data_IF_449018301883
#
_entry.id   IF_449018301883
#
_cell.length_a   1.000
_cell.length_b   1.000
_cell.length_c   1.000
_cell.angle_alpha   90.00
_cell.angle_beta   90.00
_cell.angle_gamma   90.00
#
_symmetry.space_group_name_H-M   'P 1'
#
loop_
_entity.id
_entity.type
_entity.pdbx_description
1 polymer ?
#
# COMPACT_ATOMS: atom_id res chain seq x y z
N UNK A 1 -43.80 -18.04 -23.65
CA UNK A 1 -44.13 -16.62 -22.77
C UNK A 1 -43.09 -16.05 -22.05
N UNK A 2 -42.57 -17.16 -21.41
CA UNK A 2 -41.04 -16.79 -20.65
C UNK A 2 -40.05 -16.53 -21.09
N UNK A 3 -39.61 -17.33 -22.17
CA UNK A 3 -38.35 -17.20 -23.54
C UNK A 3 -38.36 -15.76 -24.09
N UNK A 4 -39.32 -15.12 -24.33
CA UNK A 4 -39.86 -13.97 -25.35
C UNK A 4 -40.10 -13.08 -24.19
N UNK A 5 -40.13 -12.81 -23.36
CA UNK A 5 -40.19 -11.61 -22.63
C UNK A 5 -38.75 -11.58 -21.97
N UNK A 6 -38.56 -12.77 -22.05
CA UNK A 6 -36.75 -12.71 -22.09
C UNK A 6 -35.65 -12.56 -22.91
N UNK A 7 -36.24 -12.30 -23.96
CA UNK A 7 -35.63 -11.72 -25.51
C UNK A 7 -36.18 -10.66 -25.91
N UNK A 8 -37.10 -9.93 -24.94
CA UNK A 8 -37.82 -9.04 -25.64
C UNK A 8 -37.09 -7.62 -24.05
N UNK A 9 -37.04 -8.44 -22.91
CA UNK A 9 -35.89 -7.68 -21.77
C UNK A 9 -34.21 -7.60 -22.43
N UNK A 10 -34.03 -8.70 -23.34
CA UNK A 10 -32.67 -8.90 -23.83
C UNK A 10 -32.68 -7.90 -25.16
N UNK A 11 -33.90 -7.46 -25.56
CA UNK A 11 -33.66 -6.68 -26.96
C UNK A 11 -34.02 -5.03 -26.57
N UNK A 12 -34.73 -4.89 -24.88
CA UNK A 12 -34.74 -3.61 -24.41
C UNK A 12 -33.72 -3.45 -23.40
N UNK A 13 -32.99 -3.90 -22.76
CA UNK A 13 -31.39 -3.66 -22.36
C UNK A 13 -30.89 -3.03 -23.74
N UNK A 14 -30.92 -2.16 -24.08
CA UNK A 14 -29.94 -1.30 -24.78
C UNK A 14 -28.49 -1.62 -24.98
N UNK A 15 -28.20 -2.56 -25.85
CA UNK A 15 -26.41 -2.88 -25.89
C UNK A 15 -26.05 -1.16 -26.21
N UNK A 16 -26.29 -0.28 -25.07
CA UNK A 16 -25.85 1.06 -25.18
C UNK A 16 -24.50 0.57 -25.05
N UNK A 17 -23.69 0.40 -25.62
CA UNK A 17 -21.84 0.61 -25.54
C UNK A 17 -21.67 1.42 -24.28
N UNK A 18 -21.40 0.26 -23.43
CA UNK A 18 -21.01 1.55 -21.70
C UNK A 18 -20.54 3.24 -22.25
N UNK A 19 -21.19 4.09 -21.60
CA UNK A 19 -20.73 5.33 -22.55
C UNK A 19 -19.80 5.89 -22.30
N UNK A 20 -19.15 5.88 -23.38
CA UNK A 20 -17.73 6.45 -23.82
C UNK A 20 -17.22 7.65 -22.99
N UNK A 21 -16.29 7.71 -22.36
CA UNK A 21 -15.84 8.89 -22.09
C UNK A 21 -15.25 10.19 -23.09
N UNK A 22 -15.95 11.36 -22.82
CA UNK A 22 -15.28 12.40 -23.69
C UNK A 22 -13.82 12.62 -23.57
N UNK A 23 -13.01 12.64 -24.80
CA UNK A 23 -11.90 12.30 -24.97
C UNK A 23 -11.29 13.65 -24.14
N UNK A 24 -11.57 14.59 -23.80
CA UNK A 24 -11.27 15.90 -22.85
C UNK A 24 -11.01 15.50 -21.13
N UNK A 25 -12.36 15.00 -20.92
CA UNK A 25 -12.59 14.28 -19.62
C UNK A 25 -11.69 12.87 -19.32
N UNK A 26 -11.37 12.26 -20.28
CA UNK A 26 -10.25 10.94 -20.59
C UNK A 26 -8.82 11.31 -20.28
N UNK A 27 -8.49 13.09 -20.40
CA UNK A 27 -7.05 13.56 -20.56
C UNK A 27 -7.19 14.05 -19.51
N UNK A 28 -8.10 14.37 -18.38
CA UNK A 28 -7.95 14.90 -17.49
C UNK A 28 -8.01 14.05 -16.37
N UNK A 29 -8.86 12.65 -16.19
CA UNK A 29 -8.30 11.56 -15.76
C UNK A 29 -6.79 10.84 -15.81
N UNK A 30 -6.38 10.39 -16.76
CA UNK A 30 -4.84 10.74 -17.51
C UNK A 30 -3.81 10.64 -16.44
N UNK A 31 -3.99 11.98 -16.41
CA UNK A 31 -2.78 13.04 -15.15
C UNK A 31 -2.62 12.37 -14.20
N UNK A 32 -3.85 12.46 -13.14
CA UNK A 32 -3.72 11.62 -11.68
C UNK A 32 -3.74 10.24 -11.73
N UNK A 33 -3.89 9.15 -12.39
CA UNK A 33 -3.75 8.03 -13.07
C UNK A 33 -2.47 8.09 -12.81
N UNK A 34 -1.43 8.31 -13.82
CA UNK A 34 0.13 8.49 -14.17
C UNK A 34 0.81 8.88 -12.74
N UNK A 35 0.07 9.44 -12.32
CA UNK A 35 0.32 10.45 -10.59
C UNK A 35 0.81 9.01 -9.97
N UNK A 36 -0.40 8.49 -9.55
CA UNK A 36 -0.53 6.93 -8.79
C UNK A 36 0.39 6.25 -9.65
N UNK A 37 0.05 6.18 -10.84
CA UNK A 37 1.46 4.92 -11.28
C UNK A 37 2.74 5.12 -11.11
N UNK A 38 3.50 6.74 -11.41
CA UNK A 38 4.63 7.26 -11.04
C UNK A 38 5.36 6.86 -9.03
N UNK A 39 3.94 7.10 -8.45
CA UNK A 39 4.46 6.64 -6.82
C UNK A 39 4.25 5.29 -6.47
N UNK A 40 3.81 4.41 -7.55
CA UNK A 40 3.82 3.00 -6.58
C UNK A 40 5.49 2.63 -7.42
N UNK A 41 5.57 2.66 -8.26
CA UNK A 41 7.20 2.86 -9.30
C UNK A 41 7.82 3.40 -8.36
N UNK A 42 8.25 4.49 -7.80
CA UNK A 42 8.97 4.94 -6.60
C UNK A 42 9.27 4.07 -6.11
N UNK A 43 7.58 3.79 -5.02
CA UNK A 43 8.01 2.75 -3.83
C UNK A 43 8.70 1.62 -3.98
N UNK A 44 8.35 1.01 -5.12
CA UNK A 44 8.99 -0.28 -5.53
C UNK A 44 10.42 -0.35 -5.47
N UNK A 45 10.95 0.50 -6.81
CA UNK A 45 12.34 0.68 -6.94
C UNK A 45 13.07 1.26 -6.10
N UNK A 46 12.04 2.15 -4.69
CA UNK A 46 12.72 3.08 -3.70
C UNK A 46 12.94 1.26 -2.50
N UNK A 47 12.09 0.45 -2.52
CA UNK A 47 12.02 -0.44 -1.56
C UNK A 47 13.40 -1.73 -2.00
N UNK A 48 13.42 -1.86 -3.19
CA UNK A 48 14.27 -3.16 -3.80
C UNK A 48 15.49 -2.52 -3.87
N UNK A 49 16.06 -1.16 -3.90
CA UNK A 49 17.44 -0.21 -3.81
C UNK A 49 17.92 -0.25 -2.17
N UNK A 50 16.42 -0.36 -1.01
CA UNK A 50 16.75 -0.46 0.06
C UNK A 50 17.42 -1.59 1.10
N UNK A 51 16.31 -2.77 0.27
CA UNK A 51 16.70 -4.04 0.94
C UNK A 51 18.19 -4.15 1.29
N UNK A 52 18.96 -4.44 -0.06
CA UNK A 52 20.02 -5.04 -0.43
C UNK A 52 20.71 -3.66 0.52
N UNK A 53 21.11 -2.82 0.66
CA UNK A 53 21.52 -1.77 1.37
C UNK A 53 21.77 -1.61 3.13
N UNK A 54 20.59 -2.13 3.42
CA UNK A 54 20.57 -2.67 5.01
C UNK A 54 21.30 -3.84 4.52
N UNK A 55 21.26 -5.32 3.92
CA UNK A 55 22.52 -5.70 4.33
C UNK A 55 23.75 -5.36 4.41
N UNK A 56 24.10 -4.59 3.30
CA UNK A 56 25.76 -3.76 3.40
C UNK A 56 25.61 -3.61 5.00
N UNK A 57 25.10 -2.72 5.06
CA UNK A 57 24.97 -1.94 6.71
C UNK A 57 25.55 -2.77 7.13
N UNK A 58 24.42 -3.76 7.45
CA UNK A 58 24.46 -4.81 8.45
C UNK A 58 26.20 -5.62 8.72
N UNK A 59 26.85 -6.38 7.76
CA UNK A 59 27.79 -6.73 7.16
C UNK A 59 29.22 -5.84 7.06
N UNK A 60 29.01 -4.61 7.18
CA UNK A 60 29.99 -3.66 7.67
C UNK A 60 30.19 -3.09 8.96
N UNK A 61 28.89 -3.50 10.04
CA UNK A 61 29.70 -3.01 11.20
C UNK A 61 30.00 -4.06 12.18
N UNK A 62 30.80 -4.29 12.96
CA UNK A 62 31.72 -5.40 13.61
C UNK A 62 30.09 -5.57 15.03
N UNK A 63 29.39 -6.60 14.10
CA UNK A 63 28.11 -6.31 15.32
C UNK A 63 28.32 -8.19 16.02
N UNK A 64 28.13 -8.57 16.63
CA UNK A 64 28.10 -9.86 17.75
C UNK A 64 27.40 -10.66 16.55
N UNK A 65 27.99 -12.13 16.43
CA UNK A 65 27.08 -13.47 15.44
C UNK A 65 25.49 -12.98 15.59
N UNK A 66 25.52 -13.35 16.94
CA UNK A 66 24.02 -13.55 17.40
C UNK A 66 22.81 -12.85 16.81
N UNK A 67 22.89 -11.04 17.12
CA UNK A 67 22.69 -9.81 16.39
C UNK A 67 22.45 -9.64 15.03
N UNK A 68 23.95 -10.04 14.48
CA UNK A 68 23.37 -10.06 12.87
C UNK A 68 22.80 -11.37 12.57
N UNK A 69 22.69 -12.52 12.94
CA UNK A 69 21.77 -13.65 12.59
C UNK A 69 20.20 -13.11 12.78
N UNK A 70 19.75 -12.53 14.16
CA UNK A 70 18.56 -12.44 14.36
C UNK A 70 18.22 -11.00 13.36
N UNK A 71 18.61 -10.05 12.86
CA UNK A 71 18.50 -9.02 12.33
C UNK A 71 18.56 -9.56 10.91
N UNK A 72 19.63 -10.18 10.29
CA UNK A 72 19.48 -11.02 9.08
C UNK A 72 18.34 -11.44 8.32
N UNK A 73 17.39 -12.59 9.69
CA UNK A 73 16.69 -13.31 9.90
C UNK A 73 15.48 -12.60 9.70
N UNK A 74 15.03 -11.16 10.40
CA UNK A 74 14.15 -10.80 10.75
C UNK A 74 13.64 -9.86 9.14
N UNK A 75 14.97 -9.16 8.29
CA UNK A 75 15.54 -8.47 7.16
C UNK A 75 14.21 -9.62 6.05
N UNK A 76 15.17 -10.68 5.87
CA UNK A 76 14.46 -11.65 5.38
C UNK A 76 12.91 -11.76 5.26
N UNK A 77 12.40 -11.79 6.23
CA UNK A 77 11.27 -11.57 6.85
C UNK A 77 10.27 -10.69 6.65
N UNK A 78 11.14 -9.92 6.36
CA UNK A 78 10.21 -8.75 6.37
C UNK A 78 10.34 -8.30 4.87
N UNK A 79 11.12 -9.07 4.17
CA UNK A 79 11.12 -9.03 2.95
C UNK A 79 10.28 -9.99 2.06
N UNK A 80 9.90 -10.80 2.82
CA UNK A 80 9.24 -11.95 2.01
C UNK A 80 7.35 -11.23 1.92
N UNK A 81 7.19 -10.61 3.25
CA UNK A 81 6.21 -9.87 3.25
C UNK A 81 6.01 -9.00 2.44
N UNK A 82 7.14 -8.05 2.41
CA UNK A 82 6.87 -7.07 1.24
C UNK A 82 6.65 -7.68 -0.08
N UNK A 83 7.05 -8.80 -0.34
CA UNK A 83 7.11 -9.25 -1.59
C UNK A 83 5.65 -9.59 -2.13
N UNK A 84 5.23 -10.08 -1.03
CA UNK A 84 3.19 -10.78 -1.01
C UNK A 84 2.51 -9.25 -0.98
N UNK A 85 2.71 -8.24 -0.45
CA UNK A 85 1.85 -6.82 -0.60
C UNK A 85 2.18 -6.43 -1.94
N UNK A 86 3.21 -6.20 -2.69
CA UNK A 86 3.96 -5.69 -3.75
C UNK A 86 3.24 -6.63 -5.23
N UNK A 87 2.88 -7.70 -4.97
CA UNK A 87 1.97 -8.55 -5.64
C UNK A 87 0.89 -8.15 -5.72
N UNK A 88 0.32 -7.83 -4.80
CA UNK A 88 -1.09 -7.12 -5.09
C UNK A 88 -0.98 -5.76 -5.54
N UNK A 89 -0.64 -4.92 -4.79
CA UNK A 89 -0.17 -3.37 -5.51
C UNK A 89 0.06 -3.67 -7.01
N UNK A 90 0.60 -4.42 -7.79
CA UNK A 90 1.04 -4.68 -8.81
C UNK A 90 -0.14 -5.19 -10.10
N UNK A 91 -1.60 -5.62 -8.88
CA UNK A 91 -2.74 -5.76 -9.54
C UNK A 91 -3.04 -4.51 -9.93
N UNK A 92 -3.40 -3.46 -9.08
CA UNK A 92 -3.51 -2.28 -8.91
C UNK A 92 -2.93 -1.51 -10.68
N UNK A 93 -1.78 -1.62 -10.61
CA UNK A 93 -0.83 -1.15 -11.13
C UNK A 93 -1.38 -1.26 -13.10
N UNK A 94 -1.41 -2.59 -12.89
CA UNK A 94 -2.04 -3.53 -14.31
C UNK A 94 -3.42 -2.98 -14.35
N UNK A 95 -4.65 -2.53 -14.00
CA UNK A 95 -5.20 -1.98 -14.08
C UNK A 95 -5.51 -0.61 -14.54
N UNK A 96 -4.59 0.29 -13.67
CA UNK A 96 -4.15 1.70 -14.02
C UNK A 96 -3.89 1.95 -15.40
N UNK A 97 -3.30 0.63 -16.10
CA UNK A 97 -2.45 0.13 -17.27
C UNK A 97 -3.74 -0.25 -18.62
N UNK A 98 -4.58 -0.64 -18.25
CA UNK A 98 -5.72 -0.87 -19.14
C UNK A 98 -6.39 -0.17 -19.91
N UNK A 99 -5.99 0.02 -21.32
CA UNK A 99 -6.62 0.76 -22.24
C UNK A 99 -7.92 0.57 -22.45
N UNK A 100 -8.68 0.17 -22.01
CA UNK A 100 -10.19 -0.17 -22.09
C UNK A 100 -10.71 0.94 -20.87
N UNK A 101 -9.85 1.78 -20.14
CA UNK A 101 -10.25 3.22 -19.20
C UNK A 101 -11.05 3.96 -19.81
N UNK A 102 -11.40 3.69 -20.97
CA UNK A 102 -12.78 4.75 -21.68
C UNK A 102 -13.84 4.60 -21.52
N UNK A 103 -14.54 3.34 -20.58
CA UNK A 103 -15.73 3.44 -20.54
C UNK A 103 -15.84 3.88 -18.95
N UNK A 104 -17.16 4.42 -18.30
CA UNK A 104 -17.93 4.61 -16.97
C UNK A 104 -17.37 3.62 -16.38
N UNK A 105 -17.68 1.87 -17.00
CA UNK A 105 -17.94 0.99 -15.76
C UNK A 105 -16.47 0.52 -15.61
N UNK A 106 -15.33 0.46 -16.77
CA UNK A 106 -14.27 0.04 -16.32
C UNK A 106 -13.41 1.31 -14.97
N UNK A 107 -13.93 2.56 -15.27
CA UNK A 107 -13.79 3.59 -13.73
C UNK A 107 -14.39 3.19 -12.72
N UNK A 108 -15.22 3.24 -12.60
CA UNK A 108 -16.05 2.07 -11.20
C UNK A 108 -15.19 0.88 -10.97
N UNK A 109 -15.18 0.18 -11.94
CA UNK A 109 -14.13 -1.13 -10.93
C UNK A 109 -12.40 -0.59 -10.38
N UNK A 110 -12.04 0.24 -11.25
CA UNK A 110 -10.91 1.27 -10.86
C UNK A 110 -11.29 1.93 -9.51
N UNK A 111 -12.51 2.35 -8.93
CA UNK A 111 -12.47 3.15 -7.80
C UNK A 111 -12.83 1.93 -7.08
N UNK A 112 -13.33 1.30 -7.22
CA UNK A 112 -13.44 -0.36 -6.07
C UNK A 112 -11.82 -1.17 -6.34
N UNK A 113 -10.95 -1.02 -7.13
CA UNK A 113 -9.53 -1.78 -7.13
C UNK A 113 -8.96 -0.24 -6.42
N UNK A 114 -9.07 0.91 -6.29
CA UNK A 114 -8.59 1.55 -5.00
C UNK A 114 -8.69 1.37 -3.53
N UNK A 115 -9.89 1.10 -3.25
CA UNK A 115 -10.54 1.41 -2.18
C UNK A 115 -9.55 -0.32 -1.83
N UNK A 116 -9.96 -0.82 -2.82
CA UNK A 116 -9.04 -2.51 -2.16
C UNK A 116 -7.68 -2.29 -2.04
N UNK A 117 -7.24 -1.59 -2.87
CA UNK A 117 -5.73 -1.01 -2.37
C UNK A 117 -5.33 -0.29 -1.02
N UNK A 118 -6.02 0.53 -0.58
CA UNK A 118 -6.33 1.45 0.54
C UNK A 118 -6.23 0.10 1.61
N UNK A 119 -6.91 -0.73 1.66
CA UNK A 119 -6.93 -1.82 2.76
C UNK A 119 -5.85 -2.45 2.36
N UNK A 120 -5.55 -2.70 1.51
CA UNK A 120 -3.50 -3.79 1.20
C UNK A 120 -2.89 -2.96 2.01
N UNK A 121 -2.55 -1.55 1.48
CA UNK A 121 -1.89 -0.56 1.98
C UNK A 121 -1.90 -0.55 3.58
N UNK A 122 -2.43 -0.65 3.95
CA UNK A 122 -3.21 -0.32 6.29
C UNK A 122 -2.56 -1.82 6.71
N UNK A 123 -3.28 -3.03 5.77
CA UNK A 123 -2.52 -3.97 6.15
C UNK A 123 -1.02 -4.48 6.25
N UNK A 124 -0.52 -3.89 5.01
CA UNK A 124 0.63 -3.80 4.93
C UNK A 124 1.25 -2.92 6.27
N UNK A 125 1.02 -2.10 6.93
CA UNK A 125 2.08 -1.45 7.72
C UNK A 125 1.44 -1.81 8.70
N UNK A 126 0.06 -2.39 9.24
CA UNK A 126 -0.08 -3.27 10.58
C UNK A 126 0.73 -4.43 10.54
N UNK A 127 0.95 -5.30 9.29
CA UNK A 127 2.15 -6.16 9.41
C UNK A 127 3.88 -5.59 9.85
N UNK A 128 4.01 -4.50 9.57
CA UNK A 128 5.25 -4.25 10.13
C UNK A 128 5.42 -3.91 11.73
N UNK A 129 4.31 -3.96 12.70
CA UNK A 129 4.09 -4.11 14.07
C UNK A 129 4.64 -5.08 14.51
N UNK A 130 4.69 -6.39 14.42
CA UNK A 130 5.42 -7.29 14.89
C UNK A 130 7.11 -7.03 14.70
N UNK A 131 7.37 -6.89 13.43
CA UNK A 131 8.99 -6.52 12.74
C UNK A 131 9.74 -5.83 13.92
N UNK A 132 8.78 -4.56 14.09
CA UNK A 132 9.06 -3.19 14.86
C UNK A 132 9.15 -3.64 16.37
N UNK A 133 8.52 -4.60 16.83
CA UNK A 133 8.41 -4.96 18.35
C UNK A 133 9.42 -5.90 18.73
N UNK A 134 9.68 -6.73 17.13
CA UNK A 134 11.18 -7.53 17.29
C UNK A 134 12.77 -6.51 17.39
N UNK A 135 12.42 -5.86 16.49
CA UNK A 135 13.61 -5.10 16.28
C UNK A 135 14.17 -4.26 17.56
N UNK A 136 13.07 -3.62 18.28
CA UNK A 136 12.88 -3.42 19.49
C UNK A 136 13.70 -3.82 20.74
N UNK A 137 13.51 -5.30 21.11
CA UNK A 137 13.72 -6.38 21.52
C UNK A 137 15.20 -6.89 21.13
N UNK A 138 15.64 -6.99 19.90
CA UNK A 138 16.99 -7.62 19.10
C UNK A 138 17.70 -5.93 20.28
N UNK A 139 17.31 -5.11 19.83
CA UNK A 139 18.33 -3.58 20.55
C UNK A 139 18.56 -4.02 21.88
N UNK A 140 17.80 -4.06 22.37
CA UNK A 140 17.06 -4.09 23.74
C UNK A 140 18.45 -5.27 24.45
N UNK A 141 18.83 -6.59 24.20
CA UNK A 141 18.77 -7.84 24.66
C UNK A 141 20.57 -7.85 24.05
N UNK A 142 20.80 -7.26 23.21
CA UNK A 142 21.99 -7.25 22.32
C UNK A 142 23.08 -6.35 22.75
N UNK A 143 22.59 -4.84 22.96
CA UNK A 143 23.53 -3.73 22.82
C UNK A 143 23.58 -3.46 24.25
N UNK A 144 24.68 -3.71 25.17
CA UNK A 144 24.95 -3.50 26.56
C UNK A 144 24.55 -1.93 26.97
N UNK A 145 23.58 -2.12 28.11
CA UNK A 145 23.28 -0.64 28.46
C UNK A 145 24.52 -0.60 29.80
N UNK A 146 24.79 0.86 29.75
CA UNK A 146 25.69 1.25 30.62
C UNK A 146 25.09 1.99 31.80
N UNK A 147 23.48 1.82 32.09
CA UNK A 147 22.91 1.84 33.19
C UNK A 147 21.68 0.78 33.46
N UNK A 148 22.22 0.26 34.68
CA UNK A 148 21.26 -0.95 35.08
C UNK A 148 20.06 -0.31 35.36
N UNK A 149 18.77 -0.54 34.86
CA UNK A 149 17.65 -0.29 35.09
C UNK A 149 16.99 -1.68 35.80
N UNK A 150 16.32 -1.21 37.06
CA UNK A 150 15.12 -2.35 37.33
C UNK A 150 14.53 -2.76 36.44
N UNK A 151 14.22 -4.43 36.81
CA UNK A 151 12.91 -4.70 35.83
C UNK A 151 12.18 -4.28 35.56
N UNK A 152 11.55 -3.57 36.60
CA UNK A 152 10.05 -2.85 36.64
C UNK A 152 10.04 -1.59 35.37
N UNK A 153 11.05 -0.74 36.17
CA UNK A 153 11.43 0.01 34.89
C UNK A 153 11.33 0.03 33.54
N UNK A 154 12.62 -1.09 33.14
CA UNK A 154 12.87 -1.46 31.71
C UNK A 154 11.05 -1.73 30.91
N UNK A 155 10.65 -2.27 31.91
CA UNK A 155 9.34 -2.90 31.03
C UNK A 155 8.52 -1.84 30.90
N UNK A 156 8.52 -0.81 31.76
CA UNK A 156 7.45 0.54 31.65
C UNK A 156 7.92 1.13 30.49
N UNK A 157 9.30 1.37 30.48
CA UNK A 157 10.19 1.88 29.21
C UNK A 157 9.81 1.48 27.84
N UNK A 158 9.92 0.18 28.06
CA UNK A 158 9.77 -0.87 26.56
C UNK A 158 8.51 -0.82 26.40
N UNK A 159 7.43 -0.93 27.00
CA UNK A 159 5.97 -0.38 26.88
C UNK A 159 5.38 0.94 26.39
N UNK A 160 6.07 1.86 27.07
CA UNK A 160 5.79 3.19 26.76
C UNK A 160 6.32 3.84 24.79
N UNK A 161 7.44 2.78 24.87
CA UNK A 161 8.66 2.84 23.57
C UNK A 161 7.32 2.16 22.22
N UNK A 162 6.85 1.08 22.60
CA UNK A 162 6.07 0.17 21.74
C UNK A 162 4.88 0.99 21.12
N UNK A 163 4.23 1.53 22.14
CA UNK A 163 3.29 2.20 22.49
C UNK A 163 3.04 3.26 21.58
N UNK A 164 4.28 4.22 21.88
CA UNK A 164 4.49 5.67 20.96
C UNK A 164 4.87 5.54 19.54
N UNK A 165 5.79 4.07 19.65
CA UNK A 165 6.27 3.73 17.90
C UNK A 165 4.73 3.41 17.16
N UNK A 166 4.21 2.66 17.95
CA UNK A 166 2.54 2.24 17.09
C UNK A 166 2.02 3.44 16.58
N UNK A 167 1.62 4.60 17.69
CA UNK A 167 0.98 5.21 17.39
C UNK A 167 1.59 6.56 16.38
N UNK A 168 2.89 6.87 16.26
CA UNK A 168 3.56 7.54 15.40
C UNK A 168 3.73 6.48 13.37
N UNK A 169 3.71 5.18 13.82
CA UNK A 169 3.45 4.29 12.92
C UNK A 169 2.15 4.72 11.98
N UNK A 170 0.71 4.38 12.76
CA UNK A 170 -0.17 4.68 12.09
C UNK A 170 -0.54 6.36 11.84
N UNK A 171 0.00 7.21 12.28
CA UNK A 171 -0.07 8.78 11.78
C UNK A 171 0.77 8.63 10.43
N UNK A 172 1.70 8.20 10.40
CA UNK A 172 2.67 8.26 9.72
C UNK A 172 2.43 7.36 8.45
N UNK A 173 1.88 5.98 8.42
CA UNK A 173 1.08 5.21 7.33
C UNK A 173 -0.17 6.05 6.32
N UNK A 174 -1.15 6.34 7.43
CA UNK A 174 -2.16 6.91 7.04
C UNK A 174 -1.87 8.64 6.49
N UNK A 175 -1.00 9.13 7.08
CA UNK A 175 -0.59 10.69 6.33
C UNK A 175 0.18 10.18 4.69
N UNK A 176 0.87 9.02 4.48
CA UNK A 176 1.52 8.35 3.83
C UNK A 176 0.51 8.11 2.64
N UNK A 177 -0.38 7.19 3.06
CA UNK A 177 -1.31 7.25 1.89
C UNK A 177 -2.05 8.47 1.47
N UNK A 178 -2.34 8.95 2.39
CA UNK A 178 -3.37 10.27 1.91
C UNK A 178 -2.13 11.63 1.09
N UNK A 179 -1.08 11.56 1.28
CA UNK A 179 -0.49 12.32 0.70
C UNK A 179 0.12 11.36 -0.74
N UNK A 180 0.59 10.09 -0.83
CA UNK A 180 1.00 10.05 -2.23
C UNK A 180 -0.37 9.52 -3.31
N UNK A 181 -1.41 9.10 -2.80
CA UNK A 181 -2.57 8.70 -3.34
C UNK A 181 -3.87 8.76 -3.02
N UNK A 182 -4.39 9.36 -1.48
CA UNK A 182 -5.54 9.88 -1.61
C UNK A 182 -5.88 11.09 -2.32
N UNK A 183 -5.35 11.81 -2.57
CA UNK A 183 -5.62 12.98 -3.15
C UNK A 183 -5.98 13.08 -4.40
N UNK A 184 -5.15 11.75 -5.18
CA UNK A 184 -5.12 11.51 -6.63
C UNK A 184 -6.43 10.62 -6.82
N UNK A 185 -6.58 9.51 -5.97
CA UNK A 185 -7.86 9.01 -5.93
C UNK A 185 -9.15 10.31 -5.71
N UNK A 186 -9.12 11.40 -4.55
CA UNK A 186 -10.44 11.97 -4.62
C UNK A 186 -10.78 12.78 -6.08
N UNK A 187 -9.63 13.16 -6.87
CA UNK A 187 -9.68 13.89 -7.77
C UNK A 187 -10.71 12.97 -8.92
N UNK A 188 -10.08 11.81 -9.24
CA UNK A 188 -10.63 10.51 -9.89
C UNK A 188 -12.12 10.93 -9.51
N UNK A 189 -12.03 10.14 -8.09
CA UNK A 189 -13.60 9.93 -7.99
C UNK A 189 -14.53 11.64 -8.00
N UNK A 190 -14.17 12.88 -7.77
CA UNK A 190 -15.17 13.95 -8.23
C UNK A 190 -15.44 13.87 -9.24
N UNK A 191 -14.01 13.46 -10.76
CA UNK A 191 -14.45 13.51 -12.32
C UNK A 191 -15.41 12.85 -12.42
N UNK A 192 -15.55 11.39 -12.16
CA UNK A 192 -16.40 10.06 -12.22
C UNK A 192 -17.52 11.02 -11.63
N UNK A 193 -17.75 11.52 -10.59
CA UNK A 193 -19.01 11.63 -10.29
C UNK A 193 -19.83 12.94 -10.88
N UNK A 194 -18.86 13.76 -11.59
CA UNK A 194 -18.83 14.91 -12.06
C UNK A 194 -19.63 14.28 -13.65
N UNK A 195 -19.16 13.13 -14.12
CA UNK A 195 -19.84 12.26 -15.43
C UNK A 195 -20.77 11.69 -15.39
N UNK A 196 -21.53 11.29 -13.91
CA UNK A 196 -22.79 10.77 -14.08
C UNK A 196 -23.62 11.32 -13.52
N UNK A 197 -23.64 12.72 -13.74
CA UNK A 197 -24.76 14.33 -13.23
C UNK A 197 -24.77 14.49 -14.39
N UNK A 198 -24.32 14.55 -15.58
CA UNK A 198 -24.22 14.81 -16.99
C UNK A 198 -25.19 13.95 -17.82
#
# INVERSE_FOLDING_TARGET
>A
MELDNLKSLWQKEDISDTPEISPEKQRQIHHPLERIRKNMRYEFWSTVILLPVIFIVIWFFPLPFRFNLYIEILVISMALVTTFFFTKFFKLYKEISNPALGTLDSLKDLLHQFELNKQYYVSFYLSFVPFFVCEMIIITESIPYNHKYTDGLLSVKFIISILLGLFFLYFAGNWWFKHFYGKYIDRIKKLVDEMKQN
#
